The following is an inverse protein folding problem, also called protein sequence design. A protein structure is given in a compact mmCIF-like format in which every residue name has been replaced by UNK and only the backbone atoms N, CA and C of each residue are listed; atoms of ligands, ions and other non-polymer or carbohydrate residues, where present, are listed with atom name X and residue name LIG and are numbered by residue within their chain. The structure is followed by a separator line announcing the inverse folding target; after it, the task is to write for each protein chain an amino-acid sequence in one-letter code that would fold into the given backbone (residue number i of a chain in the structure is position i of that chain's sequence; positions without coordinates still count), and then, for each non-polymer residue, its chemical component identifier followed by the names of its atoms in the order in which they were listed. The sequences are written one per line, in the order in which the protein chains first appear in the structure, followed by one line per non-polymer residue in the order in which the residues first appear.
data_IF_307138879389
#
_entry.id   IF_307138879389
#
_cell.length_a   1.000
_cell.length_b   1.000
_cell.length_c   1.000
_cell.angle_alpha   90.00
_cell.angle_beta   90.00
_cell.angle_gamma   90.00
#
_symmetry.space_group_name_H-M   'P 1'
#
loop_
_entity.id
_entity.type
_entity.pdbx_description
1 polymer ?
#
# COMPACT_ATOMS: atom_id res chain seq x y z
N UNK A 1 1.96 9.30 15.54
CA UNK A 1 2.20 8.02 14.63
C UNK A 1 1.48 8.55 13.25
N UNK A 2 2.19 8.41 11.99
CA UNK A 2 1.58 9.00 10.41
C UNK A 2 1.33 7.16 9.67
N UNK A 3 0.77 7.71 8.42
CA UNK A 3 0.45 6.62 7.59
C UNK A 3 1.66 5.90 7.40
N UNK A 4 2.68 6.12 7.24
CA UNK A 4 3.76 5.18 7.02
C UNK A 4 4.54 5.01 7.96
N UNK A 5 4.70 5.49 9.00
CA UNK A 5 4.63 5.09 10.62
C UNK A 5 4.11 3.80 10.65
N UNK A 6 3.08 3.38 10.17
CA UNK A 6 2.20 2.20 10.78
C UNK A 6 2.16 1.04 9.85
N UNK A 7 2.54 1.85 8.31
CA UNK A 7 2.77 0.77 7.46
C UNK A 7 4.12 0.17 7.36
N UNK A 8 5.30 1.11 8.05
CA UNK A 8 6.08 -0.31 8.09
C UNK A 8 6.54 -0.59 9.17
N UNK A 9 5.58 -0.50 10.03
CA UNK A 9 5.00 -1.42 11.25
C UNK A 9 4.46 -2.28 10.80
N UNK A 10 3.61 -2.45 10.06
CA UNK A 10 2.88 -3.93 9.71
C UNK A 10 4.08 -4.48 8.66
N UNK A 11 4.69 -4.23 7.97
CA UNK A 11 5.70 -4.65 7.31
C UNK A 11 6.80 -4.96 8.06
N UNK A 12 7.16 -4.77 9.15
CA UNK A 12 8.46 -5.29 9.92
C UNK A 12 7.92 -6.26 10.54
N UNK A 13 6.84 -6.43 11.42
CA UNK A 13 5.88 -7.25 12.42
C UNK A 13 4.62 -7.83 11.76
N UNK A 14 3.98 -8.45 10.70
CA UNK A 14 2.73 -8.44 10.10
C UNK A 14 1.79 -9.43 11.17
N UNK A 15 2.50 -10.57 11.36
CA UNK A 15 1.72 -11.22 12.71
C UNK A 15 1.43 -10.70 13.94
N UNK A 16 1.73 -9.52 14.23
CA UNK A 16 0.83 -8.60 15.42
C UNK A 16 -0.09 -7.86 15.11
N UNK A 17 -0.04 -7.11 13.74
CA UNK A 17 -0.75 -5.90 13.58
C UNK A 17 -1.82 -6.95 12.78
N UNK A 18 -1.69 -7.94 11.76
CA UNK A 18 -2.83 -8.18 10.99
C UNK A 18 -3.15 -9.81 10.88
N UNK A 19 -1.87 -10.58 11.78
CA UNK A 19 -2.11 -12.07 12.08
C UNK A 19 -1.17 -12.74 11.22
N UNK A 20 -0.84 -12.10 9.87
CA UNK A 20 -0.30 -13.05 8.94
C UNK A 20 -0.34 -12.07 7.81
N UNK A 21 0.63 -12.05 7.03
CA UNK A 21 0.93 -11.58 5.27
C UNK A 21 -0.21 -11.84 4.52
N UNK A 22 -1.35 -10.98 4.44
CA UNK A 22 -2.61 -10.80 4.07
C UNK A 22 -2.39 -9.16 3.36
N UNK A 23 -2.42 -8.77 2.03
CA UNK A 23 -3.07 -7.62 1.30
C UNK A 23 -4.39 -7.20 1.56
N UNK A 24 -5.19 -7.86 1.56
CA UNK A 24 -6.70 -7.66 2.41
C UNK A 24 -6.63 -7.16 3.49
N UNK A 25 -6.25 -7.96 4.24
CA UNK A 25 -5.74 -7.60 6.13
C UNK A 25 -5.29 -6.13 6.05
N UNK A 26 -4.29 -6.20 5.63
CA UNK A 26 -3.92 -5.18 5.32
C UNK A 26 -3.99 -3.62 4.71
N UNK A 27 -4.84 -3.68 3.82
CA UNK A 27 -5.21 -2.52 3.65
C UNK A 27 -6.71 -2.09 3.76
N UNK A 28 -7.47 -3.11 4.89
CA UNK A 28 -8.67 -3.13 6.07
C UNK A 28 -7.65 -2.64 6.71
N UNK A 29 -6.48 -3.21 7.74
CA UNK A 29 -5.86 -2.62 8.80
C UNK A 29 -5.68 -0.66 8.62
N UNK A 30 -5.06 -0.33 7.48
CA UNK A 30 -4.48 0.71 7.60
C UNK A 30 -5.33 1.88 6.79
N UNK A 31 -6.37 1.94 6.00
CA UNK A 31 -7.76 2.39 6.23
C UNK A 31 -8.42 2.43 7.17
N UNK A 32 -8.58 1.55 7.91
CA UNK A 32 -9.26 1.68 9.76
C UNK A 32 -8.60 2.26 10.38
N UNK A 33 -7.30 2.65 10.47
CA UNK A 33 -5.75 3.22 11.10
C UNK A 33 -6.36 4.83 10.59
N UNK A 34 -5.94 5.47 8.92
CA UNK A 34 -6.29 6.32 8.69
C UNK A 34 -7.54 6.78 8.69
N UNK A 35 -8.91 6.49 8.92
CA UNK A 35 -9.82 6.90 9.38
C UNK A 35 -10.23 7.02 10.69
N UNK A 36 -9.93 6.43 11.76
CA UNK A 36 -9.74 6.38 13.23
C UNK A 36 -8.94 8.11 13.23
N UNK A 37 -7.94 8.45 12.57
CA UNK A 37 -7.11 9.42 12.55
C UNK A 37 -8.10 10.52 11.95
N UNK A 38 -8.65 10.39 11.40
CA UNK A 38 -9.87 11.26 10.95
C UNK A 38 -10.89 11.86 11.89
N UNK A 39 -11.31 10.72 11.80
CA UNK A 39 -12.77 10.76 13.20
C UNK A 39 -11.79 11.03 14.52
N UNK A 40 -10.72 11.25 14.69
CA UNK A 40 -10.25 12.13 16.45
C UNK A 40 -9.60 13.06 16.05
N UNK A 41 -9.69 14.09 14.31
CA UNK A 41 -9.49 15.35 14.24
C UNK A 41 -7.94 15.17 14.25
N UNK A 42 -7.07 14.16 13.79
CA UNK A 42 -5.80 14.42 13.80
C UNK A 42 -5.59 14.22 11.88
N UNK A 43 -4.90 15.24 11.68
CA UNK A 43 -4.13 15.23 10.39
C UNK A 43 -3.29 14.45 9.59
N UNK A 44 -3.74 13.69 9.25
CA UNK A 44 -2.65 12.59 7.87
C UNK A 44 -1.74 13.63 7.08
N UNK A 45 -0.50 14.00 7.77
CA UNK A 45 0.38 14.26 7.29
C UNK A 45 0.89 13.88 5.70
N UNK A 46 0.98 12.26 5.49
CA UNK A 46 1.62 11.58 4.15
C UNK A 46 0.21 10.90 3.95
N UNK A 47 -0.14 10.81 1.94
CA UNK A 47 -1.17 10.13 1.95
C UNK A 47 -0.65 9.30 0.93
N UNK A 48 -0.02 8.26 1.85
CA UNK A 48 0.62 7.27 0.68
C UNK A 48 -0.51 6.62 0.39
N UNK A 49 -1.82 5.95 0.46
CA UNK A 49 -2.36 5.04 -0.41
C UNK A 49 -2.91 5.91 -1.43
N UNK A 50 -3.36 7.48 -1.34
CA UNK A 50 -3.33 7.89 -2.41
C UNK A 50 -2.30 7.82 -3.82
N UNK A 51 -1.02 8.06 -3.07
CA UNK A 51 0.18 8.08 -4.11
C UNK A 51 0.13 6.66 -4.81
N UNK A 52 -0.03 5.14 -3.78
CA UNK A 52 0.01 4.21 -4.10
C UNK A 52 -0.95 3.89 -5.32
N UNK A 53 -2.51 4.69 -5.02
CA UNK A 53 -3.11 4.50 -6.38
C UNK A 53 -2.95 5.20 -6.87
N UNK A 54 -2.06 5.92 -7.43
CA UNK A 54 -1.49 6.37 -8.79
C UNK A 54 -0.59 5.55 -9.09
N UNK A 55 0.45 5.01 -8.02
CA UNK A 55 2.00 4.74 -8.92
C UNK A 55 1.45 3.18 -9.46
N UNK A 56 0.45 2.26 -8.70
CA UNK A 56 0.54 0.71 -9.02
C UNK A 56 0.00 0.88 -10.14
N UNK A 57 -1.48 1.34 -10.66
CA UNK A 57 -2.04 0.61 -11.91
C UNK A 57 -0.77 1.33 -12.85
N UNK A 58 -0.34 2.47 -13.05
CA UNK A 58 0.73 2.99 -13.84
C UNK A 58 1.95 1.71 -13.81
N UNK A 59 2.43 1.28 -13.00
CA UNK A 59 3.67 -0.09 -13.34
C UNK A 59 2.70 -0.35 -13.92
N UNK A 60 1.64 -0.82 -13.54
CA UNK A 60 0.95 -2.27 -14.30
C UNK A 60 0.89 -1.80 -16.00
N UNK A 61 0.40 -0.97 -16.30
CA UNK A 61 0.02 -0.87 -17.33
C UNK A 61 -1.70 -0.53 -17.38
N UNK A 62 -2.35 -0.38 -16.21
CA UNK A 62 -3.68 -1.37 -15.81
C UNK A 62 -4.70 0.00 -15.83
N UNK A 63 -5.89 -0.09 -16.09
CA UNK A 63 -6.43 1.89 -16.10
C UNK A 63 -6.72 1.63 -14.61
N UNK A 64 -6.69 3.21 -14.15
CA UNK A 64 -6.99 3.57 -12.92
C UNK A 64 -8.02 3.38 -12.15
N UNK A 65 -8.88 2.96 -13.00
CA UNK A 65 -10.76 2.27 -12.34
C UNK A 65 -10.64 1.64 -11.79
N UNK A 66 -9.76 0.68 -10.93
CA UNK A 66 -9.88 -0.28 -10.19
C UNK A 66 -9.04 0.17 -8.99
N UNK A 67 -9.09 -0.17 -7.55
CA UNK A 67 -8.48 0.01 -6.69
C UNK A 67 -7.37 -0.69 -6.44
N UNK A 68 -6.20 0.01 -6.14
CA UNK A 68 -4.74 -0.71 -6.29
C UNK A 68 -4.27 -1.53 -5.55
N UNK A 69 -5.00 -2.33 -5.13
CA UNK A 69 -5.17 -3.59 -3.72
C UNK A 69 -5.87 -4.63 -4.77
N UNK A 70 -6.78 -4.29 -5.88
CA UNK A 70 -7.56 -5.39 -6.62
C UNK A 70 -6.48 -5.39 -7.64
N UNK A 71 -5.61 -4.75 -8.12
CA UNK A 71 -4.48 -4.94 -9.33
C UNK A 71 -3.75 -5.98 -8.75
N UNK A 72 -2.95 -5.27 -7.36
CA UNK A 72 -1.89 -6.80 -7.00
C UNK A 72 -3.03 -7.83 -6.38
N UNK A 73 -4.08 -8.13 -5.92
CA UNK A 73 -4.62 -9.42 -5.78
C UNK A 73 -4.90 -10.16 -7.50
N UNK A 74 -5.15 -9.50 -8.97
CA UNK A 74 -5.14 -9.72 -9.86
C UNK A 74 -3.83 -10.49 -10.62
N UNK A 75 -2.98 -9.78 -10.16
CA UNK A 75 -1.24 -9.72 -10.84
C UNK A 75 -0.67 -11.18 -9.95
N UNK A 76 -0.71 -10.89 -8.87
CA UNK A 76 -0.51 -11.97 -7.77
C UNK A 76 -1.22 -13.13 -7.83
N UNK A 77 -0.49 -14.12 -7.37
CA UNK A 77 -1.24 -15.91 -6.92
C UNK A 77 -1.59 -15.95 -5.76
N UNK A 78 -0.66 -15.40 -4.86
CA UNK A 78 -1.31 -15.50 -3.19
C UNK A 78 -1.77 -14.27 -2.57
N UNK A 79 -2.07 -14.02 -1.82
CA UNK A 79 -2.01 -12.95 -0.92
C UNK A 79 -1.22 -12.69 -0.47
N UNK A 80 -0.02 -13.44 0.26
CA UNK A 80 1.17 -13.16 0.48
C UNK A 80 1.99 -12.25 -0.49
N UNK A 81 2.05 -12.84 -1.70
CA UNK A 81 2.70 -12.39 -2.87
C UNK A 81 2.54 -10.97 -3.25
N UNK A 82 0.96 -10.55 -3.26
CA UNK A 82 0.64 -9.57 -3.37
C UNK A 82 0.82 -8.72 -1.62
N UNK A 83 1.07 -8.99 -0.84
CA UNK A 83 1.32 -7.83 0.28
C UNK A 83 2.89 -7.74 0.18
N UNK A 84 3.73 -8.48 -0.28
CA UNK A 84 5.19 -8.28 -0.51
C UNK A 84 4.88 -7.23 -1.59
N UNK A 85 4.11 -7.78 -2.71
CA UNK A 85 4.05 -6.89 -4.01
C UNK A 85 4.11 -5.41 -3.55
N UNK A 86 3.53 -5.01 -3.17
CA UNK A 86 3.26 -3.87 -2.36
C UNK A 86 3.88 -3.13 -1.44
N UNK A 87 4.61 -3.82 -0.66
CA UNK A 87 5.95 -3.20 0.13
C UNK A 87 6.98 -3.01 -0.96
N UNK A 88 7.13 -3.66 -2.05
CA UNK A 88 8.11 -3.76 -3.51
C UNK A 88 8.36 -2.60 -4.01
N UNK A 89 6.88 -2.26 -3.93
CA UNK A 89 6.46 -0.86 -5.04
C UNK A 89 6.43 0.15 -4.50
N UNK A 90 6.26 0.08 -3.46
CA UNK A 90 6.55 1.30 -1.84
C UNK A 90 7.51 1.71 -1.77
N UNK A 91 8.53 0.35 -2.07
CA UNK A 91 10.63 1.35 -1.77
C UNK A 91 10.48 1.60 -2.81
N UNK A 92 10.24 1.72 -4.17
CA UNK A 92 10.23 1.82 -5.79
C UNK A 92 10.11 3.22 -5.53
N UNK A 93 8.95 3.79 -5.43
CA UNK A 93 8.08 5.19 -5.27
C UNK A 93 8.79 5.83 -4.02
N UNK A 94 9.50 5.43 -2.94
CA UNK A 94 9.99 6.50 -1.95
C UNK A 94 11.71 6.37 -2.73
N UNK A 95 12.01 5.92 -2.90
CA UNK A 95 13.48 5.91 -4.31
C UNK A 95 13.29 6.57 -5.50
N UNK A 96 12.51 7.15 -5.40
CA UNK A 96 12.16 8.23 -6.82
C UNK A 96 11.79 7.74 -8.20
N UNK A 97 11.43 5.89 -8.57
CA UNK A 97 11.16 5.51 -9.36
C UNK A 97 10.28 5.93 -9.95
N UNK A 98 10.50 6.30 -11.46
CA UNK A 98 8.89 6.33 -12.15
C UNK A 98 8.51 5.14 -13.07
N UNK A 99 6.81 5.16 -12.65
CA UNK A 99 6.56 4.02 -13.08
C UNK A 99 6.52 3.48 -14.19
N UNK A 100 6.10 4.63 -15.23
CA UNK A 100 6.54 4.79 -16.49
C UNK A 100 7.67 4.22 -17.22
N UNK A 101 8.67 5.15 -16.75
CA UNK A 101 10.34 4.37 -17.32
C UNK A 101 10.58 3.27 -16.63
N UNK A 102 10.50 3.02 -15.26
CA UNK A 102 11.00 2.13 -14.45
C UNK A 102 12.25 2.65 -14.41
N UNK A 103 13.27 3.53 -13.70
CA UNK A 103 14.37 3.62 -13.95
C UNK A 103 15.58 3.95 -15.05
N UNK A 104 15.21 3.98 -16.14
CA UNK A 104 16.25 4.03 -17.27
C UNK A 104 16.90 6.08 -17.22
#
# INVERSE_FOLDING_TARGET
MTELEIIEKVRAQPGIYIGHKSLTAFVSFVGGYVEGLKVSGVDVIQDINSAMQEFIPTWYNIPNQYHWSRILLLVCVTEEAAFEEYFRLLDLYLKGVDPITRGV
#
